data_IF_495378081568
#
_entry.id   IF_495378081568
#
_cell.length_a   1.000
_cell.length_b   1.000
_cell.length_c   1.000
_cell.angle_alpha   90.00
_cell.angle_beta   90.00
_cell.angle_gamma   90.00
#
_symmetry.space_group_name_H-M   'P 1'
#
loop_
_entity.id
_entity.type
_entity.pdbx_description
1 polymer ?
#
# COMPACT_ATOMS: atom_id res chain seq x y z
N UNK A 1 -34.19 3.04 -9.81
CA UNK A 1 -33.57 1.55 -8.51
C UNK A 1 -31.99 2.55 -8.65
N UNK A 2 -31.66 3.26 -7.88
CA UNK A 2 -30.19 3.00 -7.33
C UNK A 2 -29.43 2.36 -7.55
N UNK A 3 -28.14 1.86 -8.14
CA UNK A 3 -27.06 1.14 -7.70
C UNK A 3 -25.90 1.48 -6.63
N UNK A 4 -26.53 1.10 -5.66
CA UNK A 4 -25.77 1.35 -4.55
C UNK A 4 -24.62 0.39 -4.17
N UNK A 5 -24.05 0.39 -4.80
CA UNK A 5 -22.74 -0.42 -5.15
C UNK A 5 -21.83 0.09 -4.66
N UNK A 6 -21.31 1.43 -5.01
CA UNK A 6 -20.06 1.73 -4.64
C UNK A 6 -18.44 1.73 -5.60
N UNK A 7 -19.22 1.03 -6.61
CA UNK A 7 -18.48 0.76 -8.19
C UNK A 7 -18.56 1.94 -9.10
N UNK A 8 -17.35 2.12 -9.30
CA UNK A 8 -17.91 3.93 -10.41
C UNK A 8 -18.13 2.70 -11.95
N UNK A 9 -19.06 3.28 -12.31
CA UNK A 9 -19.46 2.92 -14.10
C UNK A 9 -18.66 3.52 -14.88
N UNK A 10 -18.40 2.87 -16.24
CA UNK A 10 -17.34 3.58 -17.25
C UNK A 10 -18.00 4.32 -17.90
N UNK A 11 -19.06 5.13 -17.36
CA UNK A 11 -19.62 6.72 -17.89
C UNK A 11 -19.10 7.24 -16.91
N UNK A 12 -18.44 7.06 -15.59
CA UNK A 12 -17.82 8.17 -14.90
C UNK A 12 -16.34 8.28 -14.86
N UNK A 13 -15.74 7.63 -16.10
CA UNK A 13 -14.25 8.19 -16.74
C UNK A 13 -14.32 8.63 -17.83
N UNK A 14 -14.76 9.36 -18.75
CA UNK A 14 -15.15 9.92 -19.92
C UNK A 14 -14.04 10.67 -20.35
N UNK A 15 -13.23 11.78 -19.68
CA UNK A 15 -12.14 12.06 -19.79
C UNK A 15 -10.63 11.17 -19.80
N UNK A 16 -10.90 10.06 -18.88
CA UNK A 16 -9.59 9.37 -18.74
C UNK A 16 -9.72 8.20 -20.34
N UNK A 17 -10.98 8.20 -20.50
CA UNK A 17 -11.37 7.16 -21.75
C UNK A 17 -11.20 7.75 -23.16
N UNK A 18 -10.85 8.93 -23.26
CA UNK A 18 -10.38 9.96 -24.43
C UNK A 18 -8.55 9.62 -24.72
N UNK A 19 -8.07 9.17 -23.46
CA UNK A 19 -6.55 9.00 -23.69
C UNK A 19 -6.44 7.67 -23.25
N UNK A 20 -6.83 7.00 -22.78
CA UNK A 20 -6.63 5.42 -22.61
C UNK A 20 -7.73 4.68 -22.23
N UNK A 21 -7.53 3.88 -22.95
CA UNK A 21 -8.43 2.23 -22.54
C UNK A 21 -8.42 1.74 -21.00
N UNK A 22 -9.41 1.34 -20.34
CA UNK A 22 -9.72 0.64 -19.58
C UNK A 22 -9.59 -0.79 -19.47
N UNK A 23 -9.11 -1.22 -18.63
CA UNK A 23 -8.89 -2.57 -18.51
C UNK A 23 -9.11 -3.47 -17.48
N UNK A 24 -8.13 -4.82 -17.19
CA UNK A 24 -9.15 -5.14 -15.66
C UNK A 24 -8.90 -4.80 -14.37
N UNK A 25 -9.79 -4.51 -13.32
CA UNK A 25 -9.71 -4.46 -11.93
C UNK A 25 -8.12 -5.03 -11.46
N UNK A 26 -7.44 -4.19 -10.92
CA UNK A 26 -5.82 -4.67 -10.50
C UNK A 26 -6.04 -4.50 -8.70
N UNK A 27 -7.25 -3.80 -8.21
CA UNK A 27 -7.76 -3.60 -6.79
C UNK A 27 -8.76 -2.72 -6.65
N UNK A 28 -9.29 -3.16 -5.27
CA UNK A 28 -10.14 -2.45 -4.58
C UNK A 28 -9.86 -2.16 -3.25
N UNK A 29 -10.10 -0.62 -2.75
CA UNK A 29 -9.59 -0.10 -1.14
C UNK A 29 -10.56 1.03 -0.86
N UNK A 30 -10.43 1.28 0.46
CA UNK A 30 -11.11 2.37 1.02
C UNK A 30 -11.35 3.38 0.24
N UNK A 31 -10.07 3.41 -0.49
CA UNK A 31 -9.56 5.04 -0.72
C UNK A 31 -9.78 5.33 -2.17
N UNK A 32 -10.36 3.99 -2.98
CA UNK A 32 -10.82 4.26 -4.42
C UNK A 32 -10.25 2.77 -5.10
N UNK A 33 -10.70 2.80 -6.65
CA UNK A 33 -10.29 1.57 -7.75
C UNK A 33 -9.33 1.85 -8.42
N UNK A 34 -8.27 1.13 -8.66
CA UNK A 34 -7.32 0.87 -9.37
C UNK A 34 -7.65 -0.26 -10.44
N UNK A 35 -7.53 0.25 -11.95
CA UNK A 35 -7.41 -0.19 -13.00
C UNK A 35 -6.11 -0.49 -13.69
N UNK A 36 -6.14 -1.72 -14.39
CA UNK A 36 -5.24 -1.32 -15.86
C UNK A 36 -5.59 -0.10 -16.92
N UNK A 37 -4.91 0.32 -16.88
CA UNK A 37 -5.11 1.37 -18.37
C UNK A 37 -3.94 1.10 -19.36
N UNK A 38 -4.56 1.46 -20.45
CA UNK A 38 -3.37 2.02 -21.78
C UNK A 38 -3.53 2.73 -22.53
N UNK A 39 -2.52 2.92 -23.17
CA UNK A 39 -2.77 4.20 -25.02
C UNK A 39 -2.56 3.62 -25.88
N UNK A 40 -2.45 2.20 -26.15
CA UNK A 40 -2.46 1.68 -27.44
C UNK A 40 -0.50 1.24 -27.40
N UNK A 41 0.23 2.05 -26.71
CA UNK A 41 1.62 1.88 -26.25
C UNK A 41 2.02 1.41 -25.33
N UNK A 42 1.62 1.76 -24.26
CA UNK A 42 1.81 1.57 -23.17
C UNK A 42 0.99 1.35 -22.21
N UNK A 43 1.26 0.20 -21.26
CA UNK A 43 0.41 0.06 -20.26
C UNK A 43 0.68 0.47 -18.59
N UNK A 44 -0.36 1.27 -18.24
CA UNK A 44 -0.14 1.80 -16.42
C UNK A 44 -0.92 1.34 -15.85
N UNK A 45 -1.40 2.27 -14.76
CA UNK A 45 -2.11 1.53 -13.18
C UNK A 45 -2.79 2.90 -13.24
N UNK A 46 -4.34 3.00 -13.21
CA UNK A 46 -4.91 4.16 -12.82
C UNK A 46 -5.90 3.83 -11.50
N UNK A 47 -5.39 4.98 -10.86
CA UNK A 47 -5.90 4.95 -9.03
C UNK A 47 -7.07 5.89 -9.21
N UNK A 48 -8.31 5.28 -9.25
CA UNK A 48 -9.37 6.73 -9.67
C UNK A 48 -10.18 6.45 -8.03
N UNK A 49 -10.48 8.10 -7.77
CA UNK A 49 -10.81 8.76 -6.60
C UNK A 49 -12.56 9.20 -6.55
N UNK A 50 -12.91 9.25 -5.43
CA UNK A 50 -14.21 9.50 -5.88
C UNK A 50 -14.69 11.20 -5.32
N UNK A 51 -13.55 11.21 -4.88
CA UNK A 51 -13.69 12.85 -4.28
C UNK A 51 -12.28 14.03 -4.81
N UNK A 52 -12.16 15.33 -5.29
CA UNK A 52 -11.16 15.78 -5.71
C UNK A 52 -10.30 16.18 -4.77
N UNK A 53 -10.41 16.56 -3.78
CA UNK A 53 -9.26 17.17 -2.21
C UNK A 53 -8.78 15.94 -1.80
N UNK A 54 -8.56 14.79 -2.15
CA UNK A 54 -8.18 13.52 -1.43
C UNK A 54 -6.92 13.11 -2.80
N UNK A 55 -7.78 12.92 -4.15
CA UNK A 55 -6.87 13.28 -5.20
C UNK A 55 -5.81 14.03 -5.40
N UNK A 56 -5.89 15.30 -5.40
CA UNK A 56 -5.11 16.44 -5.60
C UNK A 56 -4.06 16.59 -4.42
N UNK A 57 -4.66 16.24 -3.27
CA UNK A 57 -3.52 15.88 -2.11
C UNK A 57 -2.17 15.12 -2.66
N UNK A 58 -2.88 13.58 -2.65
CA UNK A 58 -1.85 12.31 -3.30
C UNK A 58 -1.28 12.73 -4.68
N UNK A 59 -1.83 13.24 -5.80
CA UNK A 59 -1.39 13.39 -6.89
C UNK A 59 0.10 14.92 -6.49
N UNK A 60 -0.04 15.46 -5.32
CA UNK A 60 0.86 16.43 -4.79
C UNK A 60 1.50 15.86 -4.30
N UNK A 61 1.72 15.10 -3.50
CA UNK A 61 2.37 14.16 -2.58
C UNK A 61 3.12 13.01 -3.88
N UNK A 62 2.67 12.75 -5.10
CA UNK A 62 3.22 11.77 -5.94
C UNK A 62 4.05 12.34 -6.81
N UNK A 63 3.56 14.13 -7.27
CA UNK A 63 4.56 14.52 -8.11
C UNK A 63 5.97 14.93 -7.49
N UNK A 64 5.79 15.20 -5.85
CA UNK A 64 7.11 15.07 -5.34
C UNK A 64 8.02 13.91 -5.30
N UNK A 65 7.47 12.78 -5.32
CA UNK A 65 8.40 11.65 -5.36
C UNK A 65 8.76 10.61 -6.48
N UNK A 66 8.35 11.86 -7.62
CA UNK A 66 8.62 10.86 -8.93
C UNK A 66 9.92 10.39 -9.13
N UNK A 67 10.54 11.30 -8.50
CA UNK A 67 12.05 11.20 -8.76
C UNK A 67 12.91 9.79 -7.69
N UNK A 68 12.28 9.49 -7.35
CA UNK A 68 12.60 8.50 -6.28
C UNK A 68 12.67 7.40 -5.98
N UNK A 69 14.00 6.42 -6.16
CA UNK A 69 13.94 4.69 -6.75
C UNK A 69 13.30 4.08 -5.84
N UNK A 70 12.53 3.20 -6.03
CA UNK A 70 11.41 2.64 -5.44
C UNK A 70 10.31 3.10 -4.82
N UNK A 71 10.07 4.37 -5.49
CA UNK A 71 8.54 4.54 -5.36
C UNK A 71 7.26 5.00 -6.69
N UNK A 72 6.50 4.57 -6.93
CA UNK A 72 6.01 4.23 -8.55
C UNK A 72 5.74 5.58 -8.78
N UNK A 73 6.21 5.45 -10.36
CA UNK A 73 6.76 6.62 -11.17
C UNK A 73 5.24 7.07 -11.34
N UNK A 74 5.27 8.54 -11.20
CA UNK A 74 4.01 9.33 -11.50
C UNK A 74 4.11 9.69 -12.94
N UNK A 75 2.71 9.35 -13.82
CA UNK A 75 3.31 9.91 -15.14
C UNK A 75 2.18 10.85 -15.37
N UNK A 76 0.72 11.20 -14.46
CA UNK A 76 -0.04 12.33 -14.71
C UNK A 76 -1.26 12.04 -13.94
N UNK A 77 -1.91 13.33 -13.90
CA UNK A 77 -3.42 13.29 -13.09
C UNK A 77 -4.70 13.38 -13.73
N UNK A 78 -5.24 12.67 -14.28
CA UNK A 78 -6.91 13.41 -15.13
C UNK A 78 -7.98 13.42 -14.09
N UNK A 79 -8.37 15.04 -14.54
CA UNK A 79 -9.36 15.31 -14.09
C UNK A 79 -11.07 14.70 -14.61
N UNK A 80 -11.42 14.13 -13.85
CA UNK A 80 -13.57 14.29 -14.24
C UNK A 80 -14.33 14.81 -14.09
N UNK A 81 -14.95 15.18 -14.36
CA UNK A 81 -16.60 16.41 -14.31
C UNK A 81 -17.74 15.63 -14.76
N UNK A 82 -18.39 15.62 -13.31
CA UNK A 82 -19.68 14.52 -14.14
C UNK A 82 -20.39 15.79 -13.27
N UNK A 83 -21.34 16.72 -13.35
CA UNK A 83 -22.30 17.22 -12.96
C UNK A 83 -21.73 17.95 -12.20
N UNK A 84 -22.23 17.83 -10.55
CA UNK A 84 -21.69 18.27 -9.73
C UNK A 84 -20.39 17.55 -8.92
N UNK A 85 -20.27 16.21 -9.33
CA UNK A 85 -19.53 15.67 -8.60
C UNK A 85 -17.80 15.89 -9.44
N UNK A 86 -16.71 15.61 -8.52
CA UNK A 86 -15.51 15.64 -9.55
C UNK A 86 -14.53 14.50 -9.09
N UNK A 87 -14.05 13.72 -9.95
CA UNK A 87 -13.41 12.48 -9.69
C UNK A 87 -11.78 12.88 -10.48
N UNK A 88 -11.11 12.17 -9.89
CA UNK A 88 -9.74 12.13 -10.29
C UNK A 88 -9.05 11.01 -10.48
N UNK A 89 -8.28 10.90 -11.60
CA UNK A 89 -7.38 9.37 -12.13
C UNK A 89 -6.34 9.64 -11.60
N UNK A 90 -5.54 9.39 -10.54
CA UNK A 90 -3.99 9.34 -11.06
C UNK A 90 -3.28 8.26 -11.63
N UNK A 91 -2.59 8.44 -12.79
CA UNK A 91 -2.03 7.52 -13.91
C UNK A 91 -0.39 7.34 -13.23
N UNK A 92 -0.55 6.14 -13.05
CA UNK A 92 1.02 5.44 -12.74
C UNK A 92 1.21 4.18 -13.49
N UNK A 93 3.03 4.04 -13.23
CA UNK A 93 3.14 3.08 -13.65
C UNK A 93 2.82 1.72 -13.40
N UNK A 94 2.66 0.78 -14.12
CA UNK A 94 2.23 -0.75 -13.85
C UNK A 94 3.23 -1.59 -13.13
N UNK A 95 3.72 -1.49 -12.12
CA UNK A 95 5.01 -2.32 -11.30
C UNK A 95 3.89 -4.06 -11.71
N UNK A 96 5.06 -4.92 -11.50
CA UNK A 96 4.73 -6.36 -11.49
C UNK A 96 3.85 -7.29 -10.28
N UNK A 97 3.97 -8.15 -10.20
CA UNK A 97 2.95 -9.08 -8.81
C UNK A 97 3.04 -7.95 -7.61
N UNK A 98 2.51 -8.31 -6.99
CA UNK A 98 2.84 -7.58 -5.93
C UNK A 98 3.61 -8.45 -4.78
N UNK A 99 4.09 -7.90 -3.66
CA UNK A 99 4.97 -8.80 -3.04
C UNK A 99 4.03 -9.86 -2.31
N UNK A 100 2.82 -9.80 -1.38
CA UNK A 100 2.15 -10.83 -0.93
C UNK A 100 1.69 -11.82 -1.86
N UNK A 101 1.61 -12.03 -3.58
CA UNK A 101 1.43 -12.29 -4.12
C UNK A 101 2.66 -13.11 -4.63
N UNK A 102 3.72 -12.74 -4.53
CA UNK A 102 5.28 -13.36 -4.89
C UNK A 102 5.67 -14.45 -3.35
N UNK A 103 5.13 -13.98 -2.28
CA UNK A 103 5.32 -14.58 -1.10
C UNK A 103 4.63 -15.97 -1.23
N UNK A 104 3.45 -15.89 -1.61
CA UNK A 104 2.58 -17.20 -1.80
C UNK A 104 3.03 -17.84 -2.65
N UNK A 105 3.47 -17.79 -4.01
CA UNK A 105 3.77 -18.12 -4.77
C UNK A 105 5.32 -18.95 -4.86
N UNK A 106 6.20 -18.19 -4.05
CA UNK A 106 7.86 -18.46 -4.03
C UNK A 106 8.45 -19.09 -2.78
N UNK A 107 7.31 -19.13 -1.83
CA UNK A 107 7.77 -19.10 -0.40
C UNK A 107 8.82 -18.64 0.08
N UNK A 108 8.94 -18.97 1.07
CA UNK A 108 10.14 -18.26 2.01
C UNK A 108 11.32 -17.52 1.35
N UNK A 109 11.77 -16.51 1.79
CA UNK A 109 12.59 -16.66 0.85
C UNK A 109 14.62 -16.34 1.49
N UNK A 110 15.33 -16.39 1.23
CA UNK A 110 16.82 -16.43 1.81
C UNK A 110 16.98 -14.76 2.28
N UNK A 111 17.61 -14.82 3.83
CA UNK A 111 17.92 -13.34 4.01
C UNK A 111 18.57 -12.55 3.45
N UNK A 112 19.40 -13.01 2.34
CA UNK A 112 19.98 -11.77 1.85
C UNK A 112 19.05 -11.47 0.43
N UNK A 113 18.65 -12.09 0.07
CA UNK A 113 17.10 -11.70 -0.97
C UNK A 113 16.17 -11.09 -0.19
N UNK A 114 15.12 -11.22 1.59
CA UNK A 114 15.05 -10.38 1.93
C UNK A 114 15.27 -8.97 1.71
N UNK A 115 16.85 -9.04 2.56
CA UNK A 115 17.08 -7.77 3.13
C UNK A 115 17.30 -7.25 1.55
N UNK A 116 17.77 -7.48 0.00
CA UNK A 116 17.37 -6.24 -0.80
C UNK A 116 16.41 -5.93 -1.47
N UNK A 117 14.75 -7.15 -1.01
CA UNK A 117 13.45 -6.61 -1.19
C UNK A 117 13.22 -5.59 -0.20
N UNK A 118 13.69 -5.79 0.91
CA UNK A 118 13.09 -4.89 2.18
C UNK A 118 13.84 -3.50 1.56
N UNK A 119 14.88 -3.12 1.40
CA UNK A 119 15.51 -2.28 1.31
C UNK A 119 14.82 -1.33 -0.33
N UNK A 120 14.51 -2.42 -1.05
CA UNK A 120 13.35 -1.51 -2.47
C UNK A 120 12.14 -1.29 -1.89
N UNK A 121 11.45 -1.64 -0.86
CA UNK A 121 9.67 -1.71 -0.13
C UNK A 121 9.69 -0.89 1.13
N UNK A 122 10.98 -0.20 1.51
CA UNK A 122 10.93 0.54 2.26
C UNK A 122 10.31 1.80 1.83
N UNK A 123 9.89 2.06 0.68
CA UNK A 123 9.37 3.29 0.45
C UNK A 123 8.01 3.22 -0.54
N UNK A 124 7.16 1.69 -0.46
CA UNK A 124 5.94 2.03 -0.54
C UNK A 124 4.46 1.30 -0.23
N UNK A 125 4.37 1.03 1.00
CA UNK A 125 3.22 0.35 1.48
C UNK A 125 2.63 1.33 2.67
N UNK A 126 1.58 1.55 2.30
CA UNK A 126 0.48 2.07 3.51
C UNK A 126 -0.91 1.72 3.42
N UNK A 127 -1.79 0.69 4.35
CA UNK A 127 -2.85 0.54 4.77
C UNK A 127 -3.54 -0.79 4.63
N UNK A 128 -2.87 -2.13 4.89
CA UNK A 128 -3.63 -3.34 5.24
C UNK A 128 -3.97 -3.52 7.04
N UNK A 129 -4.29 -3.36 7.57
CA UNK A 129 -4.80 -3.33 8.67
C UNK A 129 -3.43 -4.26 9.53
N UNK A 130 -3.64 -5.80 8.69
CA UNK A 130 -2.13 -6.91 8.83
C UNK A 130 -0.91 -6.30 9.01
N UNK A 131 -0.72 -4.64 8.81
CA UNK A 131 0.44 -4.26 8.89
C UNK A 131 0.42 -3.22 10.02
N UNK A 132 -0.32 -2.71 10.31
CA UNK A 132 -0.50 -2.19 11.00
C UNK A 132 0.03 -1.87 12.41
N UNK A 133 0.76 -0.71 13.12
CA UNK A 133 1.30 -0.99 14.51
C UNK A 133 0.35 -1.25 15.49
N UNK A 134 0.42 -1.43 16.60
CA UNK A 134 -0.12 -1.99 18.12
C UNK A 134 -0.87 -0.52 18.30
N UNK A 135 -0.16 0.75 18.27
CA UNK A 135 -0.75 2.02 18.48
C UNK A 135 -1.62 2.66 18.11
N UNK A 136 -1.92 2.06 15.89
CA UNK A 136 -2.96 1.95 15.15
C UNK A 136 -3.77 1.28 15.24
N UNK A 137 -3.92 0.33 15.59
CA UNK A 137 -4.67 -1.00 16.18
C UNK A 137 -5.44 -0.53 17.09
N UNK A 138 -5.31 0.09 18.26
CA UNK A 138 -5.86 0.49 19.21
C UNK A 138 -6.30 1.83 19.41
N UNK A 139 -6.37 2.67 18.30
CA UNK A 139 -6.95 3.85 18.14
C UNK A 139 -8.42 3.73 16.84
N UNK A 140 -8.04 2.55 16.14
CA UNK A 140 -9.00 2.55 14.87
C UNK A 140 -10.79 2.28 15.46
N UNK A 141 -10.78 2.40 17.28
CA UNK A 141 -11.72 2.16 18.03
C UNK A 141 -12.27 3.33 18.20
N UNK A 142 -11.84 5.30 18.42
CA UNK A 142 -12.09 6.30 18.53
C UNK A 142 -12.07 7.15 17.78
N UNK A 143 -13.72 7.30 16.94
CA UNK A 143 -14.15 8.13 16.29
C UNK A 143 -13.89 9.16 16.36
N UNK A 144 -13.15 10.43 16.44
CA UNK A 144 -13.14 11.40 16.17
C UNK A 144 -11.60 12.48 16.71
N UNK A 145 -10.62 11.58 17.03
CA UNK A 145 -9.29 12.39 16.98
C UNK A 145 -8.40 12.39 15.64
N UNK A 146 -7.74 13.85 15.99
CA UNK A 146 -7.19 14.34 14.81
C UNK A 146 -5.60 13.55 14.12
N UNK A 147 -5.81 13.98 12.59
CA UNK A 147 -4.67 12.79 11.93
C UNK A 147 -3.66 12.85 11.96
N UNK A 148 -2.73 13.43 12.91
CA UNK A 148 -1.45 13.92 13.65
C UNK A 148 -0.69 12.88 14.36
N UNK A 149 -1.02 11.35 14.52
CA UNK A 149 -0.65 10.59 15.29
C UNK A 149 0.56 9.80 14.11
N UNK A 150 0.68 9.73 12.90
CA UNK A 150 1.33 9.19 12.21
C UNK A 150 2.93 9.89 12.34
N UNK A 151 3.97 8.37 12.88
CA UNK A 151 5.14 8.41 12.94
C UNK A 151 6.13 7.32 12.42
N UNK A 152 7.41 8.11 12.02
CA UNK A 152 8.21 6.78 10.99
C UNK A 152 8.07 5.63 11.95
N UNK A 153 7.71 5.33 13.19
CA UNK A 153 7.96 4.27 14.01
C UNK A 153 6.69 3.57 13.41
N UNK A 154 5.84 3.53 13.08
CA UNK A 154 4.73 3.10 12.28
C UNK A 154 4.98 2.51 11.13
N UNK A 155 5.66 3.16 10.35
CA UNK A 155 6.35 2.52 9.12
C UNK A 155 7.51 1.11 9.69
N UNK A 156 8.10 1.68 10.39
CA UNK A 156 9.18 0.50 10.78
C UNK A 156 8.98 -0.55 11.67
N UNK A 157 7.35 -0.24 11.93
CA UNK A 157 6.89 -2.01 12.24
C UNK A 157 6.52 -2.17 11.17
N UNK A 158 5.75 -1.29 10.25
CA UNK A 158 5.12 -2.36 8.88
C UNK A 158 6.02 -3.32 8.20
N UNK A 159 7.40 -2.47 7.67
CA UNK A 159 8.75 -3.08 7.19
C UNK A 159 9.02 -4.62 8.35
N UNK A 160 8.69 -4.20 9.29
CA UNK A 160 9.52 -5.44 10.43
C UNK A 160 8.04 -7.01 9.72
N UNK A 161 7.59 -6.69 10.29
CA UNK A 161 6.21 -7.35 9.43
C UNK A 161 6.24 -8.00 8.26
N UNK A 162 7.25 -7.37 6.90
CA UNK A 162 6.69 -7.58 6.02
C UNK A 162 8.34 -8.53 5.83
N UNK A 163 9.28 -7.94 6.35
CA UNK A 163 10.44 -8.28 6.81
C UNK A 163 10.01 -9.92 7.18
N UNK A 164 9.75 -10.07 8.50
CA UNK A 164 9.26 -11.36 8.85
C UNK A 164 8.26 -12.04 8.02
N UNK A 165 7.86 -12.28 7.03
CA UNK A 165 6.94 -12.63 6.42
C UNK A 165 8.08 -13.52 5.00
N UNK A 166 9.01 -12.04 4.74
CA UNK A 166 9.89 -12.61 4.16
C UNK A 166 10.75 -13.88 4.36
N UNK A 167 10.69 -13.41 5.44
CA UNK A 167 12.02 -15.22 6.25
C UNK A 167 10.77 -16.26 6.62
N UNK A 168 10.14 -16.07 7.14
CA UNK A 168 8.91 -17.09 6.94
C UNK A 168 7.84 -17.64 6.43
N UNK A 169 7.62 -17.01 5.12
CA UNK A 169 6.88 -16.91 4.64
C UNK A 169 5.58 -16.08 4.95
N UNK A 170 4.36 -16.28 4.02
CA UNK A 170 3.33 -15.42 4.37
C UNK A 170 2.22 -15.74 5.76
N UNK A 171 2.30 -14.81 6.36
CA UNK A 171 1.39 -15.23 7.82
C UNK A 171 -0.01 -15.00 7.95
N UNK A 172 -0.95 -15.70 8.40
CA UNK A 172 -2.39 -15.24 8.44
C UNK A 172 -2.29 -13.90 9.81
N UNK A 173 -3.16 -13.01 9.42
CA UNK A 173 -3.69 -11.92 10.57
C UNK A 173 -3.60 -12.38 12.09
N UNK A 174 -3.96 -13.64 12.46
CA UNK A 174 -3.94 -14.00 13.60
C UNK A 174 -2.12 -14.28 14.14
N UNK A 175 -1.76 -14.94 12.78
CA UNK A 175 0.16 -14.91 13.32
C UNK A 175 0.60 -13.69 14.04
N UNK A 176 0.13 -12.22 12.84
CA UNK A 176 0.97 -11.12 13.32
C UNK A 176 0.55 -10.63 14.69
N UNK A 177 -0.83 -10.83 14.89
CA UNK A 177 -1.59 -9.99 16.14
C UNK A 177 -0.58 -11.00 17.32
N UNK A 178 -0.17 -11.61 17.41
CA UNK A 178 1.00 -12.66 18.31
C UNK A 178 2.13 -11.57 18.46
N UNK A 179 2.68 -11.15 17.39
CA UNK A 179 3.70 -9.91 17.26
C UNK A 179 3.53 -8.97 17.85
N UNK A 180 2.16 -8.40 17.69
CA UNK A 180 1.52 -7.06 18.54
C UNK A 180 1.62 -7.46 20.06
N UNK A 181 1.41 -8.61 20.45
CA UNK A 181 1.26 -9.28 21.60
C UNK A 181 2.47 -9.20 22.18
N UNK A 182 3.77 -8.93 21.64
CA UNK A 182 5.23 -8.54 21.86
C UNK A 182 5.45 -10.60 21.86
N UNK A 183 5.13 -11.20 21.45
CA UNK A 183 5.16 -12.98 21.46
C UNK A 183 6.15 -12.66 20.40
N UNK A 184 7.25 -12.98 20.00
CA UNK A 184 8.03 -12.63 18.97
C UNK A 184 9.15 -13.92 18.95
N UNK A 185 9.02 -15.11 17.74
CA UNK A 185 9.52 -16.30 17.80
C UNK A 185 11.08 -16.45 17.86
N UNK A 186 11.78 -17.26 18.22
CA UNK A 186 13.14 -17.36 17.76
C UNK A 186 13.43 -18.50 17.29
N UNK A 187 14.89 -18.58 16.88
CA UNK A 187 15.70 -19.58 16.13
C UNK A 187 15.15 -20.09 14.72
N UNK A 188 14.84 -19.02 13.98
CA UNK A 188 14.24 -18.86 12.64
C UNK A 188 15.62 -18.26 11.44
N UNK A 189 16.35 -17.42 11.94
CA UNK A 189 17.24 -16.57 10.96
C UNK A 189 18.65 -16.48 12.37
N UNK A 190 19.57 -15.78 11.51
CA UNK A 190 20.94 -15.14 12.10
C UNK A 190 20.30 -14.43 13.14
N UNK A 191 21.49 -14.48 14.32
CA UNK A 191 20.93 -13.37 14.97
C UNK A 191 21.16 -11.91 15.04
N UNK A 192 21.48 -11.44 13.79
CA UNK A 192 21.06 -10.36 12.95
C UNK A 192 20.26 -10.02 11.86
N UNK A 193 19.44 -11.42 11.77
CA UNK A 193 18.47 -10.74 11.62
C UNK A 193 16.92 -10.70 12.64
N UNK A 194 17.32 -12.10 13.75
CA UNK A 194 16.14 -11.78 14.86
C UNK A 194 16.57 -10.49 15.65
N UNK A 195 18.06 -9.91 16.03
CA UNK A 195 18.14 -8.68 16.74
C UNK A 195 17.26 -7.49 15.84
N UNK A 196 17.25 -6.82 14.64
CA UNK A 196 16.82 -6.25 13.43
C UNK A 196 15.65 -6.61 13.54
N UNK A 197 14.74 -8.00 13.21
CA UNK A 197 13.42 -7.89 13.61
C UNK A 197 12.83 -7.77 14.98
N UNK A 198 13.50 -8.06 16.08
CA UNK A 198 13.06 -7.43 17.38
C UNK A 198 13.35 -6.01 17.54
N UNK A 199 14.31 -5.32 17.12
CA UNK A 199 13.56 -3.80 16.89
C UNK A 199 12.43 -3.43 16.48
N UNK A 200 12.70 -3.33 14.89
CA UNK A 200 11.74 -3.17 14.17
C UNK A 200 10.15 -3.26 14.27
N UNK A 201 10.33 -4.64 15.72
CA UNK A 201 8.75 -5.01 16.00
C UNK A 201 8.71 -4.96 16.99
N UNK A 202 9.56 -4.15 17.93
CA UNK A 202 9.49 -3.57 18.94
C UNK A 202 7.56 -2.91 19.43
N UNK A 203 6.93 -3.28 20.50
CA UNK A 203 5.67 -3.06 20.61
C UNK A 203 5.56 -1.52 20.81
N UNK A 204 6.39 -1.21 21.55
CA UNK A 204 6.92 0.55 21.93
C UNK A 204 7.29 1.46 21.21
N UNK A 205 6.75 2.33 20.75
CA UNK A 205 7.15 2.96 19.33
C UNK A 205 8.83 3.82 19.62
N UNK A 206 8.96 3.89 20.82
CA UNK A 206 10.08 4.17 21.14
C UNK A 206 11.32 3.77 21.37
N UNK A 207 10.96 2.29 21.29
CA UNK A 207 11.90 1.43 21.30
C UNK A 207 12.51 1.24 19.87
N UNK A 208 11.84 1.15 18.31
CA UNK A 208 11.56 0.72 17.40
C UNK A 208 12.95 1.34 16.67
#
# INVERSE_FOLDING_TARGET
>A
MARDTGELSEDDCSELLKFYMRGKRLGCGGQGQVFMIHNGRNTYAGKLFRSGSDAEREARLMSKLHACPGVVSFKGFVRERDGAKCYGTIVMELCGPNLCEGLINCGPMREEDAAKTIKKEMSKYCGTEKYMAPEVMARKGRKGESQNFYTAAIDVWGLGVIAYELLKGHKSRMEIDFLRAGAFPTGFGSDQAEDLLQGMLAVEPSKR
#
